data_IF_175646056185
#
_entry.id   IF_175646056185
#
_cell.length_a   1.000
_cell.length_b   1.000
_cell.length_c   1.000
_cell.angle_alpha   90.00
_cell.angle_beta   90.00
_cell.angle_gamma   90.00
#
_symmetry.space_group_name_H-M   'P 1'
#
loop_
_entity.id
_entity.type
_entity.pdbx_description
1 polymer ?
#
# COMPACT_ATOMS: atom_id res chain seq x y z
N UNK A 1 -16.74 -7.77 -1.26
CA UNK A 1 -17.96 -8.42 -2.17
C UNK A 1 -18.62 -9.78 -1.50
N UNK A 2 -17.70 -10.61 -0.55
CA UNK A 2 -18.46 -11.37 0.25
C UNK A 2 -18.96 -10.96 1.59
N UNK A 3 -18.27 -10.26 2.72
CA UNK A 3 -19.09 -9.56 3.50
C UNK A 3 -20.15 -9.05 3.33
N UNK A 4 -20.63 -8.52 2.10
CA UNK A 4 -21.94 -7.68 1.67
C UNK A 4 -23.39 -9.08 1.54
N UNK A 5 -22.58 -9.99 0.84
CA UNK A 5 -23.58 -11.30 0.44
C UNK A 5 -23.74 -12.02 1.90
N UNK A 6 -22.72 -12.52 2.81
CA UNK A 6 -22.68 -12.97 4.30
C UNK A 6 -23.74 -12.43 5.24
N UNK A 7 -24.02 -11.01 5.05
CA UNK A 7 -24.77 -10.04 5.52
C UNK A 7 -25.88 -10.09 5.14
N UNK A 8 -26.57 -9.73 3.99
CA UNK A 8 -27.78 -10.29 3.22
C UNK A 8 -28.35 -11.52 3.29
N UNK A 9 -27.33 -12.90 3.26
CA UNK A 9 -28.34 -13.56 3.62
C UNK A 9 -28.59 -14.26 4.69
N UNK A 10 -27.57 -13.81 6.01
CA UNK A 10 -28.22 -13.51 7.09
C UNK A 10 -29.14 -12.73 7.39
N UNK A 11 -30.00 -11.60 6.78
CA UNK A 11 -30.64 -10.78 7.03
C UNK A 11 -32.04 -11.43 5.81
N UNK A 12 -31.94 -12.21 5.10
CA UNK A 12 -32.99 -13.09 4.61
C UNK A 12 -33.18 -14.59 5.46
N UNK A 13 -32.56 -14.64 6.46
CA UNK A 13 -32.55 -15.79 7.10
C UNK A 13 -32.69 -17.11 6.84
N UNK A 14 -31.49 -16.98 5.88
CA UNK A 14 -30.93 -18.26 4.98
C UNK A 14 -29.37 -18.43 6.21
N UNK A 15 -29.28 -19.33 6.49
CA UNK A 15 -28.40 -20.07 7.44
C UNK A 15 -26.69 -20.61 6.87
N UNK A 16 -26.08 -19.02 6.80
CA UNK A 16 -25.10 -19.21 5.99
C UNK A 16 -24.10 -20.06 6.40
N UNK A 17 -23.23 -20.99 5.83
CA UNK A 17 -22.24 -22.03 5.94
C UNK A 17 -20.96 -21.15 6.70
N UNK A 18 -20.67 -21.82 7.92
CA UNK A 18 -19.51 -21.43 8.57
C UNK A 18 -17.88 -20.85 7.77
N UNK A 19 -17.62 -21.78 6.60
CA UNK A 19 -16.61 -21.55 5.75
C UNK A 19 -16.59 -20.15 5.10
N UNK A 20 -18.00 -20.13 4.99
CA UNK A 20 -17.90 -18.76 3.49
C UNK A 20 -18.08 -17.27 4.79
N UNK A 21 -18.85 -17.60 6.18
CA UNK A 21 -18.22 -16.38 7.16
C UNK A 21 -16.81 -16.09 7.48
N UNK A 22 -15.81 -17.17 7.57
CA UNK A 22 -14.87 -17.15 7.95
C UNK A 22 -13.80 -16.66 6.76
N UNK A 23 -14.20 -17.21 5.60
CA UNK A 23 -13.57 -16.59 4.42
C UNK A 23 -13.73 -15.01 4.51
N UNK A 24 -14.88 -14.13 4.57
CA UNK A 24 -15.31 -13.28 4.64
C UNK A 24 -14.69 -12.64 5.60
N UNK A 25 -15.00 -12.97 6.87
CA UNK A 25 -14.19 -12.09 8.07
C UNK A 25 -12.55 -12.54 7.47
N UNK A 26 -11.99 -12.80 7.10
CA UNK A 26 -10.75 -12.83 6.69
C UNK A 26 -9.87 -11.80 6.01
N UNK A 27 -11.22 -11.45 4.66
CA UNK A 27 -11.28 -10.61 3.81
C UNK A 27 -11.24 -9.60 4.37
N UNK A 28 -12.06 -8.85 5.39
CA UNK A 28 -12.61 -8.21 5.96
C UNK A 28 -11.12 -7.48 6.77
N UNK A 29 -10.78 -8.82 7.78
CA UNK A 29 -8.80 -8.16 8.66
C UNK A 29 -8.09 -7.63 7.57
N UNK A 30 -7.88 -8.06 6.30
CA UNK A 30 -6.89 -7.81 5.51
C UNK A 30 -6.85 -6.35 4.68
N UNK A 31 -8.61 -5.84 4.57
CA UNK A 31 -9.02 -4.88 3.87
C UNK A 31 -7.81 -3.45 4.08
N UNK A 32 -8.28 -2.80 5.67
CA UNK A 32 -7.47 -1.92 6.02
C UNK A 32 -5.34 -1.96 5.78
N UNK A 33 -5.31 -3.00 5.75
CA UNK A 33 -3.57 -3.34 5.37
C UNK A 33 -3.66 -2.98 3.67
N UNK A 34 -4.53 -3.65 2.41
CA UNK A 34 -4.66 -3.73 1.42
C UNK A 34 -5.25 -2.04 0.70
N UNK A 35 -5.73 -1.20 1.81
CA UNK A 35 -6.17 0.28 1.42
C UNK A 35 -4.82 1.06 1.82
N UNK A 36 -4.35 0.99 2.86
CA UNK A 36 -3.16 1.52 3.10
C UNK A 36 -2.06 1.23 2.28
N UNK A 37 -1.67 -0.20 1.61
CA UNK A 37 -0.85 -0.09 0.64
C UNK A 37 -0.92 0.63 -0.78
N UNK A 38 -2.68 1.05 -0.84
CA UNK A 38 -3.25 1.12 -2.15
C UNK A 38 -2.67 3.14 -1.92
N UNK A 39 -2.99 3.42 -0.87
CA UNK A 39 -2.97 5.12 -1.12
C UNK A 39 -1.12 5.11 -0.68
N UNK A 40 -0.61 4.37 -0.75
CA UNK A 40 1.19 4.30 -0.32
C UNK A 40 1.33 4.38 -1.69
N UNK A 41 1.15 3.60 -2.16
CA UNK A 41 1.52 3.61 -4.06
C UNK A 41 1.25 4.38 -4.60
N UNK A 42 -0.27 5.07 -4.47
CA UNK A 42 -0.81 6.40 -5.12
C UNK A 42 0.11 7.73 -4.89
N UNK A 43 0.40 7.66 -3.59
CA UNK A 43 0.90 8.88 -3.20
C UNK A 43 2.72 8.78 -3.10
N UNK A 44 3.55 7.62 -3.87
CA UNK A 44 4.00 7.72 -4.52
C UNK A 44 4.31 7.96 -5.95
N UNK A 45 3.00 7.28 -6.80
CA UNK A 45 2.98 8.07 -8.38
C UNK A 45 2.91 9.04 -8.27
N UNK A 46 2.08 9.94 -7.38
CA UNK A 46 2.16 11.54 -7.21
C UNK A 46 3.43 11.94 -7.37
N UNK A 47 4.02 11.52 -6.22
CA UNK A 47 5.38 12.26 -5.51
C UNK A 47 6.53 11.94 -6.73
N UNK A 48 6.78 10.56 -7.63
CA UNK A 48 7.13 10.46 -8.49
C UNK A 48 6.94 11.57 -9.75
N UNK A 49 5.59 11.46 -10.52
CA UNK A 49 5.31 12.22 -11.07
C UNK A 49 6.02 13.87 -11.26
N UNK A 50 6.00 14.65 -10.00
CA UNK A 50 6.71 15.74 -9.17
C UNK A 50 8.35 15.72 -9.88
N UNK A 51 8.83 15.09 -9.67
CA UNK A 51 9.87 14.79 -9.76
C UNK A 51 10.88 14.60 -11.29
N UNK A 52 9.69 13.66 -11.73
CA UNK A 52 9.81 13.56 -13.10
C UNK A 52 9.93 14.94 -14.00
N UNK A 53 9.21 15.88 -13.55
CA UNK A 53 8.83 16.88 -14.31
C UNK A 53 10.04 17.94 -13.96
N UNK A 54 10.57 17.60 -12.91
CA UNK A 54 11.92 18.61 -12.20
C UNK A 54 13.13 17.88 -12.87
N UNK A 55 13.69 17.83 -14.00
CA UNK A 55 14.63 17.00 -15.06
C UNK A 55 15.93 17.28 -14.21
N UNK A 56 16.28 17.93 -13.12
CA UNK A 56 17.41 17.12 -12.29
C UNK A 56 17.57 16.67 -10.66
N UNK A 57 16.11 16.02 -10.69
CA UNK A 57 16.20 15.38 -9.47
C UNK A 57 15.88 14.23 -9.54
N UNK A 58 16.33 13.59 -10.60
CA UNK A 58 16.11 12.03 -10.89
C UNK A 58 17.37 11.21 -10.54
N UNK A 59 18.09 11.52 -10.34
CA UNK A 59 19.80 10.55 -9.70
C UNK A 59 19.54 10.73 -8.60
N UNK A 60 19.34 11.33 -7.43
CA UNK A 60 19.50 11.38 -6.06
C UNK A 60 18.06 10.63 -5.30
N UNK A 61 17.15 10.40 -5.99
CA UNK A 61 16.37 9.94 -5.66
C UNK A 61 15.78 8.51 -6.45
N UNK A 62 16.75 8.08 -7.65
CA UNK A 62 16.73 6.81 -8.51
C UNK A 62 17.09 5.32 -7.18
N UNK A 63 17.83 5.79 -6.07
CA UNK A 63 18.12 4.59 -5.34
C UNK A 63 16.96 4.22 -4.58
N UNK A 64 16.35 5.23 -3.92
CA UNK A 64 15.14 5.40 -3.27
C UNK A 64 14.10 4.43 -4.09
N UNK A 65 14.09 5.22 -5.34
CA UNK A 65 12.59 4.53 -6.24
C UNK A 65 13.31 3.11 -6.53
N UNK A 66 14.57 2.70 -6.94
CA UNK A 66 14.30 1.18 -6.94
C UNK A 66 14.21 0.42 -5.84
N UNK A 67 14.22 0.84 -4.63
CA UNK A 67 14.25 -0.17 -3.21
C UNK A 67 12.79 -0.23 -3.44
N UNK A 68 11.77 1.18 -3.53
CA UNK A 68 10.50 1.00 -3.67
C UNK A 68 10.17 -0.37 -4.74
N UNK A 69 10.37 0.09 -5.77
CA UNK A 69 10.09 -0.89 -6.71
C UNK A 69 10.50 -2.32 -6.65
N UNK A 70 10.88 -2.72 -6.06
CA UNK A 70 12.01 -3.83 -5.56
C UNK A 70 10.99 -4.65 -4.52
N UNK A 71 10.30 -3.43 -3.53
CA UNK A 71 9.34 -3.69 -2.05
C UNK A 71 8.54 -4.00 -2.86
N UNK A 72 7.44 -3.35 -4.32
CA UNK A 72 6.28 -3.72 -4.95
C UNK A 72 6.50 -5.05 -5.85
N UNK A 73 7.83 -5.56 -6.18
CA UNK A 73 8.13 -6.96 -6.69
C UNK A 73 8.06 -7.99 -5.78
N UNK A 74 8.68 -7.77 -4.88
CA UNK A 74 8.83 -8.72 -3.69
C UNK A 74 7.13 -9.38 -3.32
N UNK A 75 6.34 -7.57 -2.65
CA UNK A 75 4.96 -7.95 -3.03
C UNK A 75 4.00 -8.36 -3.55
N UNK A 76 3.83 -8.27 -4.50
CA UNK A 76 3.53 -9.13 -5.97
C UNK A 76 3.82 -10.54 -5.90
N UNK A 77 4.77 -11.20 -5.06
CA UNK A 77 5.14 -12.78 -4.97
C UNK A 77 4.35 -12.90 -3.46
N UNK A 78 4.19 -11.70 -2.73
CA UNK A 78 3.23 -12.36 -1.26
C UNK A 78 1.82 -12.77 -1.51
N UNK A 79 1.71 -13.72 -0.45
CA UNK A 79 -0.15 -14.69 -0.27
C UNK A 79 -0.30 -13.30 1.06
N UNK A 80 -1.42 -12.88 0.66
CA UNK A 80 -2.34 -12.24 1.89
C UNK A 80 -2.21 -12.83 3.29
N UNK A 81 -2.41 -14.16 3.42
CA UNK A 81 -2.50 -14.65 4.25
C UNK A 81 -1.20 -15.33 5.14
N UNK A 82 0.15 -14.72 4.41
CA UNK A 82 1.25 -15.06 4.90
C UNK A 82 1.87 -14.52 6.07
N UNK A 83 1.98 -14.55 7.17
CA UNK A 83 2.89 -14.53 8.59
C UNK A 83 4.00 -13.28 8.16
N UNK A 84 4.67 -13.63 6.96
CA UNK A 84 5.25 -12.02 6.66
C UNK A 84 4.56 -10.66 6.04
N UNK A 85 3.47 -10.69 5.92
CA UNK A 85 2.26 -9.72 5.67
C UNK A 85 2.81 -8.64 6.61
N UNK A 86 2.74 -8.60 7.33
CA UNK A 86 2.53 -7.45 8.68
C UNK A 86 4.31 -7.24 8.60
N UNK A 87 5.04 -7.54 8.55
CA UNK A 87 6.42 -7.21 8.50
C UNK A 87 6.56 -6.57 7.32
N UNK A 88 6.54 -6.96 6.03
CA UNK A 88 6.07 -6.44 4.84
C UNK A 88 5.31 -5.20 4.84
N UNK A 89 4.05 -4.96 4.90
CA UNK A 89 3.77 -3.68 5.33
C UNK A 89 4.34 -2.26 5.78
N UNK A 90 4.81 -3.18 7.21
CA UNK A 90 5.68 -1.53 7.63
C UNK A 90 7.10 -1.33 7.08
N UNK A 91 7.80 -2.52 6.48
CA UNK A 91 8.83 -2.39 5.55
C UNK A 91 8.49 -1.12 4.54
N UNK A 92 7.19 -1.40 3.73
CA UNK A 92 6.57 -0.19 2.56
C UNK A 92 6.56 1.04 3.02
N UNK A 93 5.67 1.05 4.67
CA UNK A 93 5.49 2.14 5.08
C UNK A 93 6.72 3.00 5.53
N UNK A 94 7.96 2.55 5.61
CA UNK A 94 8.97 2.94 6.31
C UNK A 94 9.54 3.76 5.18
N UNK A 95 9.88 2.48 3.91
CA UNK A 95 10.09 2.89 2.23
C UNK A 95 9.85 4.61 1.91
N UNK A 96 8.04 4.80 1.89
CA UNK A 96 7.26 5.68 1.50
C UNK A 96 7.31 6.73 2.40
N UNK A 97 7.60 6.87 3.54
CA UNK A 97 7.84 7.43 4.75
C UNK A 97 9.21 8.30 4.11
N UNK A 98 10.15 7.97 4.26
CA UNK A 98 11.55 8.14 4.04
C UNK A 98 11.73 8.55 2.33
N UNK A 99 10.85 8.25 1.43
CA UNK A 99 10.90 9.20 0.10
C UNK A 99 10.21 10.04 0.42
N UNK A 100 8.85 10.01 1.10
CA UNK A 100 8.45 11.30 1.00
C UNK A 100 8.97 12.32 1.92
N UNK A 101 10.13 12.54 2.96
CA UNK A 101 10.89 13.26 3.73
C UNK A 101 11.68 13.33 2.90
N UNK A 102 12.06 13.61 1.84
CA UNK A 102 13.15 13.15 0.88
C UNK A 102 12.77 14.56 0.02
N UNK A 103 12.00 13.75 -0.87
CA UNK A 103 11.18 14.69 -0.96
C UNK A 103 10.78 16.38 -0.69
N UNK A 104 10.53 16.49 0.72
CA UNK A 104 9.46 17.68 1.43
C UNK A 104 11.03 18.46 2.03
N UNK A 105 11.84 17.88 2.08
CA UNK A 105 13.20 18.50 2.82
C UNK A 105 14.05 19.42 1.57
N UNK A 106 13.51 18.67 -0.09
CA UNK A 106 14.12 19.65 -0.70
C UNK A 106 13.41 20.27 -1.53
N UNK A 107 11.39 20.57 -1.69
CA UNK A 107 10.76 21.34 -1.97
C UNK A 107 11.14 22.44 -0.91
N UNK A 108 11.32 22.18 0.51
CA UNK A 108 11.53 23.33 1.22
C UNK A 108 12.78 23.83 0.85
N UNK A 109 14.07 23.62 0.52
CA UNK A 109 15.55 23.88 -0.06
C UNK A 109 15.12 24.87 -0.93
N UNK A 110 14.21 24.79 -1.95
CA UNK A 110 14.18 25.42 -3.08
C UNK A 110 12.97 26.93 -2.67
N UNK A 111 12.79 26.85 -1.72
CA UNK A 111 11.56 28.38 -1.43
C UNK A 111 12.29 29.12 -0.52
N UNK A 112 13.34 28.17 -0.29
CA UNK A 112 14.53 29.03 0.53
C UNK A 112 15.66 29.90 0.11
N UNK A 113 15.97 29.73 -0.93
CA UNK A 113 16.78 30.11 -2.49
C UNK A 113 16.21 30.91 -3.44
#
# INVERSE_FOLDING_TARGET
MLTKEVRNLKWLGYRVPLPLVNKAHQAHQLYPYAVGLLENVRAYEVSNAKIIADHGQDYLVGSMKKDIQNLIVEGTKLTWESYKLEPYVQRCIEAFTRYNESVFQKENFIRIS
#
